data_IF_414760445445
#
_entry.id   IF_414760445445
#
_cell.length_a   1.000
_cell.length_b   1.000
_cell.length_c   1.000
_cell.angle_alpha   90.00
_cell.angle_beta   90.00
_cell.angle_gamma   90.00
#
_symmetry.space_group_name_H-M   'P 1'
#
loop_
_entity.id
_entity.type
_entity.pdbx_description
1 polymer ?
#
# COMPACT_ATOMS: atom_id res chain seq x y z
N UNK A 1 -21.72 -2.54 64.04
CA UNK A 1 -21.03 -3.27 63.56
C UNK A 1 -21.30 -4.21 62.04
N UNK A 2 -21.59 -3.30 61.07
CA UNK A 2 -20.91 -3.05 59.70
C UNK A 2 -19.69 -4.22 59.46
N UNK A 3 -20.90 -4.90 57.81
CA UNK A 3 -20.03 -6.25 57.73
C UNK A 3 -20.98 -6.95 56.72
N UNK A 4 -21.16 -5.92 55.15
CA UNK A 4 -22.03 -7.00 54.10
C UNK A 4 -21.19 -8.54 54.04
N UNK A 5 -21.74 -9.23 53.47
CA UNK A 5 -21.67 -10.42 52.49
C UNK A 5 -21.87 -10.55 50.99
N UNK A 6 -21.31 -9.32 50.21
CA UNK A 6 -21.86 -9.28 49.01
C UNK A 6 -20.84 -10.51 48.35
N UNK A 7 -21.71 -11.26 47.65
CA UNK A 7 -21.57 -12.64 47.19
C UNK A 7 -21.20 -11.99 45.90
N UNK A 8 -19.88 -11.63 44.98
CA UNK A 8 -19.18 -11.47 43.71
C UNK A 8 -19.41 -12.41 43.11
N UNK A 9 -20.69 -11.93 41.92
CA UNK A 9 -20.57 -12.90 40.99
C UNK A 9 -19.49 -11.96 39.41
N UNK A 10 -18.35 -12.48 39.33
CA UNK A 10 -17.56 -12.22 38.71
C UNK A 10 -18.33 -13.22 37.13
N UNK A 11 -18.90 -12.17 36.58
CA UNK A 11 -19.12 -12.88 34.61
C UNK A 11 -17.77 -12.57 33.82
N UNK A 12 -16.95 -13.82 33.42
CA UNK A 12 -16.31 -13.90 32.60
C UNK A 12 -16.86 -13.86 31.10
N UNK A 13 -16.70 -12.05 30.84
CA UNK A 13 -16.90 -11.64 29.22
C UNK A 13 -16.00 -12.51 29.04
N UNK A 14 -15.68 -13.63 28.34
CA UNK A 14 -14.37 -13.69 27.23
C UNK A 14 -15.02 -13.48 26.16
N UNK A 15 -14.75 -11.91 25.73
CA UNK A 15 -15.31 -11.41 24.52
C UNK A 15 -14.52 -12.50 23.35
N UNK A 16 -14.66 -13.20 23.03
CA UNK A 16 -13.99 -13.46 21.46
C UNK A 16 -13.37 -12.55 20.73
N UNK A 17 -12.13 -11.58 21.30
CA UNK A 17 -11.21 -11.24 20.36
C UNK A 17 -11.01 -11.66 19.03
N UNK A 18 -11.54 -11.94 17.61
CA UNK A 18 -10.84 -12.64 16.46
C UNK A 18 -9.77 -11.42 16.81
N UNK A 19 -8.46 -12.14 16.69
CA UNK A 19 -7.12 -11.23 15.86
C UNK A 19 -7.87 -10.53 14.76
N UNK A 20 -8.04 -9.47 14.33
CA UNK A 20 -8.53 -8.48 13.45
C UNK A 20 -7.19 -7.95 12.85
N UNK A 21 -7.03 -8.42 11.35
CA UNK A 21 -6.02 -8.05 10.68
C UNK A 21 -5.98 -6.28 10.50
N UNK A 22 -4.86 -5.74 11.07
CA UNK A 22 -4.92 -4.34 11.15
C UNK A 22 -3.58 -3.56 10.38
N UNK A 23 -3.59 -2.62 9.29
CA UNK A 23 -3.03 -2.17 8.07
C UNK A 23 -2.14 -3.07 7.58
N UNK A 24 -2.87 -4.30 7.62
CA UNK A 24 -2.37 -5.42 6.63
C UNK A 24 -1.92 -5.14 5.63
N UNK A 25 -1.59 -5.94 4.28
CA UNK A 25 -1.72 -5.87 3.57
C UNK A 25 -3.59 -5.67 2.49
N UNK A 26 -3.93 -6.86 3.54
CA UNK A 26 -5.75 -6.58 3.34
C UNK A 26 -6.00 -5.34 3.50
N UNK A 27 -5.75 -4.17 4.58
CA UNK A 27 -6.25 -3.15 5.24
C UNK A 27 -5.75 -1.92 3.81
N UNK A 28 -4.67 -2.27 3.18
CA UNK A 28 -4.45 -1.27 2.00
C UNK A 28 -5.35 -1.49 1.22
N UNK A 29 -5.77 -3.03 0.99
CA UNK A 29 -6.41 -2.69 -0.10
C UNK A 29 -8.27 -2.75 -0.04
N UNK A 30 -8.25 -2.81 1.06
CA UNK A 30 -9.52 -2.47 1.54
C UNK A 30 -10.03 -0.80 1.02
N UNK A 31 -9.00 0.06 1.86
CA UNK A 31 -8.95 1.40 1.92
C UNK A 31 -9.12 1.97 0.33
N UNK A 32 -7.81 1.20 -0.61
CA UNK A 32 -7.87 1.41 -1.70
C UNK A 32 -9.40 1.14 -3.03
N UNK A 33 -9.95 -0.31 -2.53
CA UNK A 33 -11.15 -0.48 -2.98
C UNK A 33 -12.39 1.39 -2.30
N UNK A 34 -12.38 1.13 -1.29
CA UNK A 34 -13.42 2.36 -0.48
C UNK A 34 -12.85 3.45 -1.60
N UNK A 35 -11.50 3.79 -1.87
CA UNK A 35 -11.19 5.29 -2.18
C UNK A 35 -11.83 4.99 -4.03
N UNK A 36 -11.89 4.14 -4.58
CA UNK A 36 -12.48 4.21 -5.97
C UNK A 36 -13.95 4.27 -6.15
N UNK A 37 -14.40 4.09 -4.83
CA UNK A 37 -15.90 4.14 -5.11
C UNK A 37 -16.63 5.40 -4.53
N UNK A 38 -17.44 5.45 -5.14
CA UNK A 38 -18.66 6.93 -5.19
C UNK A 38 -19.09 6.55 -3.67
N UNK A 39 -19.12 7.68 -3.12
CA UNK A 39 -19.02 9.21 -3.45
C UNK A 39 -17.06 9.70 -2.81
N UNK A 40 -16.19 8.83 -2.66
CA UNK A 40 -15.41 9.03 -2.30
C UNK A 40 -14.32 9.22 -3.21
N UNK A 41 -14.39 9.07 -4.26
CA UNK A 41 -13.93 9.98 -5.38
C UNK A 41 -14.82 10.08 -6.46
N UNK A 42 -14.54 10.61 -7.83
CA UNK A 42 -14.83 10.76 -9.13
C UNK A 42 -14.56 9.83 -9.86
N UNK A 43 -13.96 8.74 -9.88
CA UNK A 43 -13.28 7.49 -10.70
C UNK A 43 -14.30 6.78 -11.75
N UNK A 44 -15.51 6.54 -10.99
CA UNK A 44 -16.51 6.35 -11.43
C UNK A 44 -16.97 6.87 -12.72
N UNK A 45 -17.21 7.99 -12.12
CA UNK A 45 -17.67 9.23 -13.02
C UNK A 45 -16.80 9.57 -14.38
N UNK A 46 -15.42 9.17 -14.03
CA UNK A 46 -14.68 9.66 -14.83
C UNK A 46 -14.33 8.69 -16.35
N UNK A 47 -14.31 7.26 -15.37
CA UNK A 47 -14.44 6.18 -16.34
C UNK A 47 -15.34 6.26 -17.10
N UNK A 48 -16.74 6.59 -17.02
CA UNK A 48 -18.22 5.79 -17.84
C UNK A 48 -18.22 7.20 -18.68
N UNK A 49 -17.78 9.03 -18.34
CA UNK A 49 -18.26 10.05 -18.64
C UNK A 49 -17.34 10.57 -19.45
N UNK A 50 -15.84 10.08 -19.65
CA UNK A 50 -14.18 10.55 -20.29
C UNK A 50 -14.32 9.30 -21.03
N UNK A 51 -13.81 8.24 -20.65
CA UNK A 51 -13.28 7.11 -21.40
C UNK A 51 -14.60 6.09 -21.94
N UNK A 52 -15.66 6.26 -21.55
CA UNK A 52 -16.52 5.90 -22.31
C UNK A 52 -16.18 3.93 -21.66
N UNK A 53 -15.85 4.04 -20.84
CA UNK A 53 -16.23 2.30 -19.88
C UNK A 53 -17.14 2.61 -19.29
N UNK A 54 -18.60 1.86 -20.00
CA UNK A 54 -19.59 1.77 -19.61
C UNK A 54 -20.05 1.61 -17.91
N UNK A 55 -19.40 0.04 -17.50
CA UNK A 55 -19.08 -0.16 -16.33
C UNK A 55 -18.79 0.58 -15.28
N UNK A 56 -17.61 1.39 -15.32
CA UNK A 56 -16.89 2.46 -14.39
C UNK A 56 -16.43 1.50 -13.59
N UNK A 57 -16.29 1.31 -12.15
CA UNK A 57 -15.44 0.74 -11.47
C UNK A 57 -15.54 -0.55 -11.77
N UNK A 58 -16.59 -1.44 -12.63
CA UNK A 58 -17.30 -2.89 -12.18
C UNK A 58 -16.61 -3.05 -13.96
N UNK A 59 -16.12 -2.44 -14.52
CA UNK A 59 -15.34 -2.68 -15.80
C UNK A 59 -14.37 -3.73 -15.76
N UNK A 60 -14.71 -4.59 -16.55
CA UNK A 60 -13.16 -6.11 -16.34
C UNK A 60 -12.22 -6.09 -17.10
N UNK A 61 -10.88 -5.83 -16.43
CA UNK A 61 -9.60 -6.17 -17.34
C UNK A 61 -8.98 -7.31 -17.13
N UNK A 62 -7.94 -7.67 -17.58
CA UNK A 62 -6.47 -9.01 -17.02
C UNK A 62 -5.84 -8.76 -16.17
N UNK A 63 -6.58 -8.99 -14.92
CA UNK A 63 -5.87 -9.08 -13.60
C UNK A 63 -4.07 -9.28 -14.24
N UNK A 64 -3.15 -8.05 -13.20
CA UNK A 64 -1.41 -8.19 -13.20
C UNK A 64 -1.15 -9.26 -11.67
N UNK A 65 -1.17 -8.74 -10.82
CA UNK A 65 -0.72 -8.97 -9.81
C UNK A 65 -1.75 -11.05 -9.41
N UNK A 66 -2.72 -10.35 -9.29
CA UNK A 66 -4.49 -11.48 -9.48
C UNK A 66 -4.58 -12.06 -10.63
N UNK A 67 -4.50 -13.41 -10.75
CA UNK A 67 -4.89 -14.11 -12.24
C UNK A 67 -6.35 -14.26 -12.31
N UNK A 68 -6.91 -13.49 -13.78
CA UNK A 68 -8.40 -14.04 -13.78
C UNK A 68 -8.79 -12.68 -13.89
N UNK A 69 -10.02 -12.45 -14.69
CA UNK A 69 -10.65 -10.93 -14.87
C UNK A 69 -10.81 -10.46 -13.45
N UNK A 70 -10.43 -9.22 -13.38
CA UNK A 70 -10.91 -8.27 -12.34
C UNK A 70 -11.28 -6.52 -12.64
N UNK A 71 -12.23 -6.43 -11.89
CA UNK A 71 -12.58 -5.09 -11.92
C UNK A 71 -12.24 -3.94 -11.75
N UNK A 72 -12.01 -2.68 -12.72
CA UNK A 72 -11.67 -1.73 -12.10
C UNK A 72 -11.23 -1.18 -10.70
N UNK A 73 -11.68 -1.48 -9.81
CA UNK A 73 -12.09 -1.26 -8.32
C UNK A 73 -11.07 -2.33 -7.68
N UNK A 74 -10.98 -3.83 -8.23
CA UNK A 74 -9.95 -4.51 -7.84
C UNK A 74 -8.98 -4.84 -8.09
N UNK A 75 -8.31 -4.24 -9.22
CA UNK A 75 -6.96 -3.97 -10.24
C UNK A 75 -6.37 -3.04 -9.12
N UNK A 76 -7.16 -1.84 -8.53
CA UNK A 76 -6.91 -0.53 -7.54
C UNK A 76 -6.57 -1.21 -6.52
N UNK A 77 -7.19 -2.45 -6.07
CA UNK A 77 -7.83 -3.26 -4.65
C UNK A 77 -6.15 -3.82 -4.49
N UNK A 78 -5.86 -4.37 -5.68
CA UNK A 78 -4.71 -5.38 -5.89
C UNK A 78 -3.01 -4.54 -6.07
N UNK A 79 -3.56 -2.96 -7.05
CA UNK A 79 -2.44 -2.83 -6.75
C UNK A 79 -1.79 -2.06 -5.37
N UNK A 80 -2.09 -2.06 -3.90
CA UNK A 80 -2.42 -1.80 -3.22
C UNK A 80 -2.15 -3.07 -1.88
N UNK A 81 -2.72 -4.31 -2.60
CA UNK A 81 -2.48 -5.32 -1.37
C UNK A 81 -0.66 -5.73 -2.21
N UNK A 82 -0.35 -5.56 -3.23
CA UNK A 82 0.84 -6.11 -3.72
C UNK A 82 1.99 -5.15 -3.25
N UNK A 83 1.86 -3.94 -3.08
CA UNK A 83 2.84 -2.95 -2.92
C UNK A 83 3.72 -3.28 -1.90
N UNK A 84 3.76 -3.99 -1.06
CA UNK A 84 4.38 -4.64 -0.28
C UNK A 84 5.59 -5.94 -0.51
N UNK A 85 5.11 -6.30 -1.69
CA UNK A 85 5.57 -7.53 -2.53
C UNK A 85 7.01 -7.17 -3.64
N UNK A 86 7.91 -7.97 -3.19
CA UNK A 86 8.42 -8.94 -2.27
C UNK A 86 8.89 -7.68 -1.09
N UNK A 87 9.03 -8.18 0.02
CA UNK A 87 8.56 -7.45 1.20
C UNK A 87 10.14 -6.63 1.54
N UNK A 88 10.94 -6.48 0.92
CA UNK A 88 12.33 -5.64 0.61
C UNK A 88 11.50 -4.52 -0.05
N UNK A 89 11.01 -4.37 -0.66
CA UNK A 89 9.87 -3.34 -1.44
C UNK A 89 9.90 -2.06 -0.07
N UNK A 90 9.02 -3.00 0.78
CA UNK A 90 8.57 -2.33 1.91
C UNK A 90 9.27 -0.83 2.83
N UNK A 91 10.92 -1.45 2.02
CA UNK A 91 11.49 -0.76 3.22
C UNK A 91 11.69 0.95 2.49
N UNK A 92 11.49 0.80 1.34
CA UNK A 92 11.41 2.57 0.55
C UNK A 92 9.54 3.20 1.01
N UNK A 93 8.69 2.66 1.78
CA UNK A 93 7.78 2.99 2.39
C UNK A 93 7.69 4.33 3.37
N UNK A 94 8.86 4.31 3.68
CA UNK A 94 9.34 5.68 4.83
C UNK A 94 9.23 6.92 4.53
N UNK A 95 8.47 8.00 5.02
CA UNK A 95 9.21 9.11 4.88
C UNK A 95 8.71 10.19 5.92
N UNK A 96 9.84 10.94 6.43
CA UNK A 96 10.33 11.98 7.75
C UNK A 96 10.22 13.00 7.17
N UNK A 97 8.90 14.03 7.40
CA UNK A 97 8.89 15.16 6.96
C UNK A 97 9.49 15.80 7.47
N UNK A 98 10.19 15.87 8.50
CA UNK A 98 11.27 16.79 9.50
C UNK A 98 12.55 16.38 8.21
N UNK A 99 12.88 15.89 7.57
CA UNK A 99 14.11 15.98 6.96
C UNK A 99 13.92 16.25 5.44
N UNK A 100 15.51 16.46 4.91
CA UNK A 100 15.43 16.54 3.32
C UNK A 100 15.12 15.70 2.52
N UNK A 101 14.48 15.51 1.69
CA UNK A 101 13.75 14.71 0.52
C UNK A 101 14.66 13.72 0.84
N UNK A 102 15.98 13.74 0.20
CA UNK A 102 17.13 12.41 -0.08
C UNK A 102 17.54 11.45 0.99
N UNK A 103 17.17 12.56 2.62
CA UNK A 103 17.58 12.03 3.83
C UNK A 103 16.26 11.58 4.84
N UNK A 104 15.13 11.39 3.92
CA UNK A 104 13.45 11.45 4.52
C UNK A 104 13.04 9.96 4.22
N UNK A 105 13.86 9.17 3.64
CA UNK A 105 13.23 7.59 3.66
C UNK A 105 14.02 6.88 4.90
N UNK A 106 13.62 5.93 5.27
CA UNK A 106 14.04 4.60 6.02
C UNK A 106 15.89 4.97 6.69
N UNK A 107 15.92 4.90 7.85
CA UNK A 107 17.30 5.25 8.54
C UNK A 107 16.59 5.04 9.92
N UNK A 108 17.62 3.31 9.73
CA UNK A 108 17.33 2.71 11.26
C UNK A 108 18.79 1.99 11.56
N UNK A 109 18.61 1.31 12.85
CA UNK A 109 19.56 0.15 13.28
C UNK A 109 21.46 1.46 13.25
N UNK A 110 21.20 2.31 13.74
CA UNK A 110 22.92 3.28 13.24
C UNK A 110 23.56 2.32 14.48
N UNK A 111 25.20 2.43 13.71
CA UNK A 111 26.37 2.52 14.10
C UNK A 111 27.10 3.41 13.80
N UNK A 112 27.87 4.41 14.93
CA UNK A 112 28.88 4.88 14.82
C UNK A 112 28.12 6.41 14.45
N UNK A 113 26.73 6.28 14.25
CA UNK A 113 25.54 7.41 13.33
C UNK A 113 25.50 7.08 11.97
N UNK A 114 25.76 5.51 11.61
CA UNK A 114 25.57 5.43 10.16
C UNK A 114 24.28 4.63 10.52
N UNK A 115 23.22 4.67 9.71
CA UNK A 115 22.30 3.67 9.53
C UNK A 115 22.56 2.84 8.47
N UNK A 116 22.62 1.39 9.53
CA UNK A 116 22.79 0.04 8.23
C UNK A 116 21.28 -0.13 7.22
N UNK A 117 19.88 -0.28 7.85
CA UNK A 117 18.91 0.31 7.00
C UNK A 117 18.92 1.42 6.42
N UNK A 118 18.58 1.45 5.27
CA UNK A 118 18.53 2.64 4.31
C UNK A 118 17.43 2.36 3.42
N UNK A 119 15.97 3.04 2.99
CA UNK A 119 15.55 3.19 1.66
C UNK A 119 14.79 4.57 1.29
N UNK A 120 15.15 4.21 -0.19
CA UNK A 120 14.42 5.43 -0.30
C UNK A 120 13.41 6.12 0.04
N UNK A 121 13.18 7.17 0.26
CA UNK A 121 11.51 8.18 0.60
C UNK A 121 10.38 7.48 -0.15
N UNK A 122 9.54 7.25 0.41
CA UNK A 122 8.53 6.83 0.07
C UNK A 122 7.58 7.48 -1.22
N UNK A 123 8.17 9.09 -0.86
CA UNK A 123 7.60 10.53 -2.48
C UNK A 123 8.37 10.38 -2.97
N UNK A 124 9.88 9.99 -3.00
CA UNK A 124 11.04 9.49 -3.76
C UNK A 124 10.39 8.57 -4.67
N UNK A 125 10.28 7.27 -4.02
CA UNK A 125 10.18 5.69 -4.29
C UNK A 125 9.04 6.27 -5.67
N UNK A 126 7.92 6.76 -5.38
CA UNK A 126 6.79 6.70 -6.41
C UNK A 126 7.05 7.61 -7.65
N UNK A 127 8.49 8.30 -7.56
CA UNK A 127 8.90 8.82 -8.79
C UNK A 127 9.89 8.02 -9.98
N UNK A 128 10.32 7.17 -9.31
CA UNK A 128 11.82 6.10 -9.48
C UNK A 128 10.78 5.24 -10.64
N UNK A 129 11.84 5.26 -11.84
CA UNK A 129 11.15 4.48 -12.68
C UNK A 129 12.57 2.67 -12.45
N UNK A 130 12.97 2.94 -11.72
CA UNK A 130 14.06 1.81 -11.63
C UNK A 130 13.62 1.31 -10.49
N UNK A 131 12.83 0.94 -9.84
CA UNK A 131 11.93 0.25 -8.90
C UNK A 131 12.02 -1.22 -8.86
N UNK A 132 12.59 -1.91 -10.11
CA UNK A 132 12.60 -3.27 -9.43
C UNK A 132 13.92 -3.91 -9.60
N UNK A 133 14.87 -2.62 -10.29
CA UNK A 133 16.30 -2.69 -9.99
C UNK A 133 16.86 -2.02 -8.71
N UNK A 134 16.21 -1.04 -8.31
CA UNK A 134 16.98 -0.49 -7.03
C UNK A 134 17.15 -1.20 -5.37
N UNK A 135 18.04 -0.93 -5.61
CA UNK A 135 18.95 -1.77 -4.24
C UNK A 135 18.64 -0.52 -2.63
N UNK A 136 18.00 -1.07 -1.97
CA UNK A 136 17.84 -1.05 -0.38
C UNK A 136 18.85 -1.44 0.34
N UNK A 137 19.75 -0.55 1.07
CA UNK A 137 21.14 -1.04 1.65
C UNK A 137 20.49 -1.64 3.17
N UNK A 138 21.25 -2.70 2.98
CA UNK A 138 20.84 -3.77 4.47
C UNK A 138 22.68 -4.05 4.44
N UNK A 139 23.00 -4.74 5.47
CA UNK A 139 24.37 -5.01 5.93
C UNK A 139 24.74 -5.71 4.67
N UNK A 140 24.00 -6.39 4.17
CA UNK A 140 23.75 -7.18 2.32
C UNK A 140 22.62 -6.19 1.14
N UNK A 141 23.22 -5.49 0.39
CA UNK A 141 22.13 -4.81 -0.44
C UNK A 141 21.06 -5.61 -0.51
N UNK A 142 20.19 -5.86 -0.84
CA UNK A 142 18.52 -6.57 -1.41
C UNK A 142 18.33 -5.83 -2.51
N UNK A 143 17.73 -6.78 -3.43
CA UNK A 143 16.72 -5.89 -4.29
C UNK A 143 15.50 -5.62 -3.99
N UNK A 144 14.97 -4.19 -4.00
CA UNK A 144 13.24 -3.95 -3.87
C UNK A 144 12.88 -4.86 -4.80
N UNK A 145 12.80 -4.71 -6.13
CA UNK A 145 12.13 -5.72 -6.59
C UNK A 145 10.53 -5.56 -7.39
N UNK A 146 9.41 -6.33 -7.12
CA UNK A 146 7.93 -6.23 -7.35
C UNK A 146 8.07 -5.31 -8.88
N UNK A 147 8.80 -5.17 -9.50
CA UNK A 147 8.50 -4.52 -11.05
C UNK A 147 8.29 -3.04 -10.66
N UNK A 148 8.07 -2.15 -11.61
CA UNK A 148 8.48 -0.77 -11.93
C UNK A 148 6.97 0.30 -11.90
N UNK A 149 6.49 0.85 -10.85
CA UNK A 149 4.98 1.25 -10.38
C UNK A 149 4.63 2.88 -10.46
N UNK A 150 5.94 3.45 -10.43
CA UNK A 150 5.93 4.72 -10.35
C UNK A 150 4.61 5.48 -11.01
N UNK A 151 4.74 7.12 -10.72
CA UNK A 151 3.83 7.87 -11.37
C UNK A 151 4.13 8.19 -12.43
N UNK A 152 5.32 7.85 -13.46
CA UNK A 152 6.13 7.96 -14.59
C UNK A 152 5.16 6.62 -15.34
N UNK A 153 5.39 5.70 -14.68
CA UNK A 153 4.49 4.28 -15.15
C UNK A 153 3.67 4.18 -15.14
N UNK A 154 2.66 4.68 -14.17
CA UNK A 154 1.05 4.65 -14.17
C UNK A 154 0.58 5.63 -15.26
N UNK A 155 1.09 6.84 -16.25
CA UNK A 155 1.42 7.87 -17.26
C UNK A 155 1.50 6.89 -17.90
N UNK A 156 2.14 6.02 -17.97
CA UNK A 156 2.62 5.62 -19.39
C UNK A 156 1.60 4.54 -19.89
N UNK A 157 1.81 3.81 -18.52
CA UNK A 157 0.33 2.84 -19.03
C UNK A 157 -1.03 3.63 -19.55
N UNK A 158 -1.66 4.21 -18.70
CA UNK A 158 -2.65 5.11 -19.12
C UNK A 158 -2.55 5.45 -20.77
N UNK A 159 -1.53 6.62 -21.05
CA UNK A 159 -1.19 6.85 -22.44
C UNK A 159 -1.24 5.34 -23.45
N UNK A 160 -0.52 4.36 -22.80
CA UNK A 160 -0.98 3.18 -23.88
C UNK A 160 -2.23 2.43 -23.76
N UNK A 161 -3.12 2.52 -22.90
CA UNK A 161 -4.76 2.29 -22.86
C UNK A 161 -5.33 2.82 -24.02
N UNK A 162 -4.99 4.15 -23.63
CA UNK A 162 -5.61 5.01 -24.72
C UNK A 162 -5.18 5.05 -26.20
N UNK A 163 -3.91 4.68 -26.86
CA UNK A 163 -3.21 4.90 -27.95
C UNK A 163 -2.73 3.53 -28.52
N UNK A 164 -2.96 2.51 -28.37
CA UNK A 164 -2.22 1.57 -28.81
C UNK A 164 -3.29 1.04 -29.88
N UNK A 165 -2.66 0.57 -30.87
CA UNK A 165 -3.85 0.35 -32.12
C UNK A 165 -4.61 -0.97 -32.10
N UNK A 166 -4.17 -2.09 -31.04
CA UNK A 166 -4.90 -3.49 -30.69
C UNK A 166 -5.74 -3.60 -29.23
N UNK A 167 -6.82 -3.43 -29.37
CA UNK A 167 -7.48 -3.86 -28.28
C UNK A 167 -7.33 -4.84 -27.36
N UNK A 168 -6.51 -5.91 -27.60
CA UNK A 168 -5.84 -6.44 -26.46
C UNK A 168 -4.80 -5.75 -25.44
N UNK A 169 -3.80 -5.11 -26.00
CA UNK A 169 -2.72 -4.39 -25.61
C UNK A 169 -3.44 -3.24 -24.80
N UNK A 170 -4.26 -2.40 -25.21
CA UNK A 170 -5.02 -1.13 -24.54
C UNK A 170 -5.71 -2.02 -23.22
N UNK A 171 -6.49 -3.15 -23.40
CA UNK A 171 -7.30 -3.40 -22.38
C UNK A 171 -6.19 -4.31 -21.16
N UNK A 172 -4.85 -4.50 -21.43
CA UNK A 172 -3.88 -4.57 -20.73
C UNK A 172 -3.37 -3.51 -19.86
N UNK A 173 -3.00 -2.06 -20.97
CA UNK A 173 -2.10 -1.15 -20.35
C UNK A 173 -3.16 -0.60 -19.44
N UNK A 174 -4.22 -0.84 -19.83
CA UNK A 174 -5.70 -0.03 -18.92
C UNK A 174 -5.75 -1.07 -17.51
N UNK A 175 -5.27 -2.33 -17.50
CA UNK A 175 -5.08 -3.09 -16.09
C UNK A 175 -3.99 -2.51 -15.14
N UNK A 176 -2.93 -2.58 -15.95
CA UNK A 176 -1.58 -1.69 -15.29
C UNK A 176 -2.32 -0.84 -15.26
N UNK A 177 -2.64 0.36 -15.35
CA UNK A 177 -3.36 1.78 -15.41
C UNK A 177 -3.59 1.98 -14.04
N UNK A 178 -4.92 0.76 -13.64
CA UNK A 178 -5.09 0.69 -12.39
C UNK A 178 -4.87 0.23 -11.20
N UNK A 179 -4.21 -0.66 -11.55
CA UNK A 179 -2.65 -1.59 -10.83
C UNK A 179 -1.99 -0.39 -10.65
N UNK A 180 -1.26 0.30 -11.01
CA UNK A 180 -0.28 1.12 -10.80
C UNK A 180 -0.97 2.16 -10.04
N UNK A 181 -2.28 2.65 -10.10
CA UNK A 181 -2.70 3.88 -8.95
C UNK A 181 -3.34 2.89 -7.77
N UNK A 182 -3.13 1.82 -7.74
CA UNK A 182 -2.77 1.04 -6.25
C UNK A 182 -2.13 1.05 -5.55
N UNK A 183 -1.18 0.43 -6.69
CA UNK A 183 0.46 0.53 -5.92
C UNK A 183 0.78 1.90 -5.39
N UNK A 184 0.68 3.27 -5.74
CA UNK A 184 0.69 4.58 -5.44
C UNK A 184 -0.17 5.16 -4.63
N UNK A 185 -1.63 4.59 -4.15
CA UNK A 185 -2.41 5.21 -3.20
C UNK A 185 -1.57 4.16 -1.61
N UNK A 186 -1.17 2.92 -1.86
CA UNK A 186 -0.56 2.46 -0.76
C UNK A 186 0.40 3.34 0.32
N UNK A 187 1.33 3.94 -1.03
CA UNK A 187 2.19 5.05 0.21
C UNK A 187 1.72 6.10 0.63
N UNK A 188 0.65 6.73 0.46
CA UNK A 188 -0.16 7.66 1.38
C UNK A 188 -0.78 6.70 2.29
N UNK A 189 -1.15 6.32 2.30
CA UNK A 189 -2.21 5.09 3.25
C UNK A 189 -0.60 4.78 4.56
N UNK A 190 0.25 4.27 3.92
CA UNK A 190 1.70 4.58 4.76
C UNK A 190 1.90 5.27 5.58
N UNK A 191 2.01 6.47 4.94
CA UNK A 191 2.56 8.19 5.33
C UNK A 191 1.15 8.33 6.55
N UNK A 192 0.38 7.63 6.24
CA UNK A 192 -0.90 8.09 7.69
C UNK A 192 -0.83 7.32 9.03
N UNK A 193 0.45 6.38 8.86
CA UNK A 193 0.65 5.26 9.99
C UNK A 193 2.21 6.56 10.82
N UNK A 194 1.75 6.47 12.02
CA UNK A 194 2.90 7.07 12.80
C UNK A 194 4.46 6.49 12.67
N UNK A 195 4.54 4.77 12.45
CA UNK A 195 5.58 4.51 12.17
C UNK A 195 6.68 4.55 10.84
N UNK A 196 5.54 4.63 9.92
CA UNK A 196 6.31 4.68 8.79
C UNK A 196 6.66 6.56 8.35
N UNK A 197 6.14 7.61 9.21
CA UNK A 197 6.87 8.68 9.16
C UNK A 197 7.86 9.02 10.08
N UNK A 198 7.65 8.41 11.43
CA UNK A 198 9.12 8.14 12.44
C UNK A 198 10.03 7.69 11.81
N UNK A 199 10.35 6.49 10.97
CA UNK A 199 11.27 5.37 11.12
C UNK A 199 11.17 4.43 11.45
N UNK A 200 10.20 3.92 12.59
CA UNK A 200 10.29 2.73 13.54
C UNK A 200 9.95 1.78 12.58
N UNK A 201 10.94 1.38 12.04
CA UNK A 201 10.53 -0.13 11.28
C UNK A 201 10.50 -1.42 12.41
N UNK A 202 9.44 -2.38 12.08
CA UNK A 202 8.95 -3.57 12.84
C UNK A 202 8.85 -4.41 11.94
N UNK A 203 10.15 -4.95 11.81
CA UNK A 203 9.70 -6.60 11.27
C UNK A 203 9.24 -7.83 11.50
N UNK A 204 7.90 -8.63 11.28
CA UNK A 204 6.88 -9.38 11.69
C UNK A 204 7.76 -10.25 12.62
N UNK A 205 9.18 -10.99 12.03
CA UNK A 205 9.35 -11.86 12.88
C UNK A 205 10.19 -11.59 14.43
N UNK A 206 9.99 -10.07 14.55
CA UNK A 206 10.36 -9.63 15.82
C UNK A 206 9.34 -9.23 16.92
N UNK A 207 8.49 -9.06 16.47
CA UNK A 207 7.61 -8.70 17.35
C UNK A 207 6.98 -7.53 16.34
N UNK A 208 5.99 -7.52 16.64
CA UNK A 208 4.87 -6.26 16.54
C UNK A 208 4.87 -5.20 17.20
N UNK A 209 5.52 -3.99 17.61
CA UNK A 209 5.16 -3.17 18.30
C UNK A 209 4.51 -2.05 18.08
N UNK A 210 4.20 -1.75 16.19
CA UNK A 210 3.22 -1.48 15.93
C UNK A 210 2.00 -1.31 16.60
N UNK A 211 1.22 -0.98 17.88
CA UNK A 211 0.22 -0.92 18.08
C UNK A 211 -1.16 -0.35 16.91
N UNK A 212 -0.65 0.83 16.42
CA UNK A 212 -1.00 1.81 15.33
C UNK A 212 -1.79 0.99 14.25
N UNK A 213 -1.32 0.56 13.48
CA UNK A 213 -1.44 -0.45 12.43
C UNK A 213 -2.73 -1.36 12.71
N UNK A 214 -2.36 -1.45 14.48
CA UNK A 214 -3.67 -2.56 15.57
C UNK A 214 -5.33 -1.54 15.87
N UNK A 215 -5.34 -0.07 14.83
CA UNK A 215 -6.52 0.17 15.53
C UNK A 215 -7.25 0.56 14.06
N UNK A 216 -8.54 0.00 14.76
CA UNK A 216 -9.46 0.46 13.57
C UNK A 216 -10.13 1.35 13.91
N UNK A 217 -10.89 2.51 12.57
CA UNK A 217 -11.44 3.73 12.78
C UNK A 217 -13.13 2.99 13.06
#
# INVERSE_FOLDING_TARGET
MKGTVNFLVLVLLIVNCSALDAYDPVTHREIAHRAARPPVSSVDDVLKSELGLKEGIQETFPGISEAGQRTVEQLIGDGALFEDVPNTRSLNHFHNPLRPWGEAGLRTFSVLGVPLLRGQSSVLWQQNTSQDTTFVSTPVPLLSGGGNWSWQDARRHYLNALTHPNKLDRDTAFANTFEALGRLTHLPQDASVPAHVRNDLHPRPLGNPDWTEGWKL
#
